data_IF_344702741647
#
_entry.id   IF_344702741647
#
_cell.length_a   1.000
_cell.length_b   1.000
_cell.length_c   1.000
_cell.angle_alpha   90.00
_cell.angle_beta   90.00
_cell.angle_gamma   90.00
#
_symmetry.space_group_name_H-M   'P 1'
#
loop_
_entity.id
_entity.type
_entity.pdbx_description
1 polymer ?
#
# COMPACT_ATOMS: atom_id res chain seq x y z
N UNK A 1 11.47 -6.17 -12.28
CA UNK A 1 10.66 -5.42 -12.50
C UNK A 1 9.68 -4.79 -11.22
N UNK A 2 9.79 -3.27 -10.71
CA UNK A 2 9.76 -2.76 -9.38
C UNK A 2 8.54 -1.68 -9.69
N UNK A 3 7.48 -1.55 -8.56
CA UNK A 3 6.56 -0.66 -8.96
C UNK A 3 6.88 0.22 -7.49
N UNK A 4 6.86 1.80 -7.80
CA UNK A 4 7.12 2.42 -6.82
C UNK A 4 5.63 3.37 -6.91
N UNK A 5 4.75 3.83 -5.99
CA UNK A 5 3.47 4.57 -6.18
C UNK A 5 4.44 5.63 -5.04
N UNK A 6 4.96 6.62 -5.63
CA UNK A 6 4.62 8.21 -4.78
C UNK A 6 3.97 9.06 -4.20
N UNK A 7 3.76 8.59 -3.04
CA UNK A 7 2.53 9.32 -1.93
C UNK A 7 2.20 10.80 -2.00
N UNK A 8 1.29 11.38 -2.70
CA UNK A 8 0.92 12.81 -2.44
C UNK A 8 0.14 13.16 -0.78
N UNK A 9 0.75 14.04 -0.02
CA UNK A 9 0.07 14.64 1.19
C UNK A 9 -0.94 15.79 0.63
N UNK A 10 -1.80 15.93 1.11
CA UNK A 10 -2.79 16.55 0.86
C UNK A 10 -2.71 17.08 2.43
N UNK A 11 -1.43 18.49 2.14
CA UNK A 11 -1.71 19.15 3.64
C UNK A 11 -2.22 20.41 3.49
N UNK A 12 -3.63 20.83 2.49
CA UNK A 12 -3.84 21.86 2.60
C UNK A 12 -5.35 22.31 3.86
N UNK A 13 -5.53 21.18 4.73
CA UNK A 13 -6.32 21.41 5.50
C UNK A 13 -6.59 21.54 7.03
N UNK A 14 -4.84 21.58 7.74
CA UNK A 14 -4.76 21.85 8.91
C UNK A 14 -4.31 23.02 9.40
N UNK A 15 -4.04 23.92 8.69
CA UNK A 15 -3.71 25.72 9.19
C UNK A 15 -4.51 26.37 9.61
N UNK A 16 -5.86 25.79 8.91
CA UNK A 16 -7.19 27.06 9.55
C UNK A 16 -7.71 26.64 10.75
N UNK A 17 -7.85 25.77 11.14
CA UNK A 17 -8.57 25.24 12.45
C UNK A 17 -7.80 25.23 13.60
N UNK A 18 -6.68 25.46 13.71
CA UNK A 18 -5.54 26.40 14.50
C UNK A 18 -6.33 27.90 15.51
N UNK A 19 -6.47 28.45 14.61
CA UNK A 19 -6.57 30.26 14.79
C UNK A 19 -7.74 30.28 15.48
N UNK A 20 -8.94 29.14 15.33
CA UNK A 20 -10.22 29.58 16.00
C UNK A 20 -10.81 29.49 17.17
N UNK A 21 -10.20 28.10 17.66
CA UNK A 21 -10.36 27.64 19.01
C UNK A 21 -9.45 28.53 20.37
N UNK A 22 -8.92 29.77 19.86
CA UNK A 22 -7.91 30.14 21.09
C UNK A 22 -9.31 31.01 22.05
N UNK A 23 -10.22 31.22 21.22
CA UNK A 23 -11.26 32.28 21.91
C UNK A 23 -12.24 31.83 23.40
N UNK A 24 -12.09 30.52 24.10
CA UNK A 24 -13.25 30.10 24.63
C UNK A 24 -12.46 29.07 25.48
N UNK A 25 -11.68 29.16 26.69
CA UNK A 25 -11.36 28.72 27.72
C UNK A 25 -10.56 29.23 28.56
N UNK A 26 -11.22 29.09 29.98
CA UNK A 26 -10.41 30.11 31.22
C UNK A 26 -9.06 29.56 31.60
N UNK A 27 -8.40 30.49 32.72
CA UNK A 27 -6.83 30.77 32.88
C UNK A 27 -5.83 29.76 33.14
N UNK A 28 -6.37 28.02 33.44
CA UNK A 28 -5.46 27.52 32.61
C UNK A 28 -5.47 26.08 31.63
N UNK A 29 -6.33 26.52 30.42
CA UNK A 29 -6.79 25.95 29.33
C UNK A 29 -6.02 26.97 28.46
N UNK A 30 -6.16 28.16 28.82
CA UNK A 30 -5.85 29.55 27.81
C UNK A 30 -4.68 29.48 27.19
N UNK A 31 -3.68 28.59 28.02
CA UNK A 31 -2.15 28.75 27.47
C UNK A 31 -1.69 27.14 27.30
N UNK A 32 -2.60 26.29 28.09
CA UNK A 32 -1.69 24.40 27.63
C UNK A 32 -2.41 24.32 26.28
N UNK A 33 -3.30 24.89 25.81
CA UNK A 33 -4.31 23.99 24.53
C UNK A 33 -3.44 25.04 23.14
N UNK A 34 -3.28 25.98 23.76
CA UNK A 34 -2.54 26.84 22.15
C UNK A 34 -1.48 26.22 22.32
N UNK A 35 -0.36 25.83 23.50
CA UNK A 35 1.07 25.86 23.50
C UNK A 35 0.88 24.27 22.42
N UNK A 36 0.15 22.95 23.12
CA UNK A 36 0.13 21.98 22.51
C UNK A 36 -0.29 21.99 20.93
N UNK A 37 -0.88 22.72 20.53
CA UNK A 37 -1.11 23.21 18.73
C UNK A 37 -0.13 23.82 17.97
N UNK A 38 0.67 24.83 18.92
CA UNK A 38 1.92 25.40 18.08
C UNK A 38 2.80 24.30 18.30
N UNK A 39 3.18 23.49 19.26
CA UNK A 39 4.21 22.56 19.27
C UNK A 39 3.96 20.98 18.11
N UNK A 40 2.95 21.11 17.93
CA UNK A 40 1.90 20.08 16.82
C UNK A 40 2.55 20.73 15.61
N UNK A 41 2.12 22.09 15.40
CA UNK A 41 2.39 22.65 14.20
C UNK A 41 3.70 23.62 13.71
N UNK A 42 4.20 23.42 15.06
CA UNK A 42 6.04 23.53 14.15
C UNK A 42 6.64 21.82 13.90
N UNK A 43 6.04 20.82 15.03
CA UNK A 43 6.31 19.96 14.79
C UNK A 43 6.10 19.38 13.18
N UNK A 44 4.81 19.24 12.29
CA UNK A 44 4.67 19.12 11.02
C UNK A 44 5.69 20.07 9.85
N UNK A 45 5.64 21.22 10.53
CA UNK A 45 6.82 22.15 9.60
C UNK A 45 7.92 21.47 9.53
N UNK A 46 8.54 20.92 10.16
CA UNK A 46 9.80 19.98 10.89
C UNK A 46 9.94 18.89 10.07
N UNK A 47 8.93 18.36 10.03
CA UNK A 47 8.27 16.96 9.12
C UNK A 47 7.78 17.15 7.45
N UNK A 48 7.53 18.27 7.22
CA UNK A 48 7.46 19.01 5.93
C UNK A 48 8.73 19.04 5.12
N UNK A 49 9.63 19.56 5.91
CA UNK A 49 10.93 19.85 5.36
C UNK A 49 11.96 19.15 5.69
N UNK A 50 12.04 18.27 6.40
CA UNK A 50 12.82 17.45 6.74
C UNK A 50 13.01 15.85 6.84
N UNK A 51 11.79 15.42 6.24
CA UNK A 51 11.32 14.22 6.18
C UNK A 51 11.72 13.72 4.89
N UNK A 52 12.60 12.49 4.97
CA UNK A 52 13.08 11.76 3.66
C UNK A 52 11.81 11.43 2.38
N UNK A 53 11.68 12.12 1.19
CA UNK A 53 11.00 11.68 0.62
C UNK A 53 11.10 10.25 0.19
N UNK A 54 11.97 9.85 0.39
CA UNK A 54 12.66 7.83 -0.21
C UNK A 54 11.70 7.35 0.67
N UNK A 55 11.21 7.71 1.89
CA UNK A 55 10.92 7.02 3.29
C UNK A 55 8.94 7.32 2.92
N UNK A 56 8.55 7.67 1.93
CA UNK A 56 6.87 7.79 1.59
C UNK A 56 6.67 7.33 0.43
N UNK A 57 7.50 6.45 -0.31
CA UNK A 57 7.70 5.53 -1.48
C UNK A 57 6.90 3.99 -1.07
N UNK A 58 5.96 3.64 -1.33
CA UNK A 58 5.26 2.34 -1.31
C UNK A 58 6.05 1.35 -3.01
N UNK A 59 7.10 0.19 -2.22
CA UNK A 59 7.38 -0.31 -3.03
C UNK A 59 7.41 -1.91 -3.14
N UNK A 60 6.92 -2.20 -4.30
CA UNK A 60 6.72 -3.80 -4.52
C UNK A 60 7.62 -4.61 -5.22
N UNK A 61 8.77 -5.15 -4.95
CA UNK A 61 9.89 -5.93 -5.88
C UNK A 61 9.26 -7.67 -6.25
N UNK A 62 8.93 -7.43 -7.15
CA UNK A 62 8.59 -8.84 -7.79
C UNK A 62 9.20 -10.15 -8.03
N UNK A 63 10.77 -9.55 -8.10
CA UNK A 63 11.30 -11.05 -8.31
C UNK A 63 12.31 -11.02 -6.78
N UNK A 64 12.73 -10.16 -6.11
CA UNK A 64 12.90 -10.68 -5.21
C UNK A 64 11.93 -10.93 -4.01
N UNK A 65 10.37 -10.70 -4.03
CA UNK A 65 9.66 -10.92 -3.14
C UNK A 65 9.56 -10.14 -2.06
N UNK A 66 9.98 -8.84 -1.76
CA UNK A 66 9.87 -7.79 -1.20
C UNK A 66 8.86 -6.93 -0.83
N UNK A 67 8.28 -6.12 0.30
CA UNK A 67 7.48 -5.26 0.14
C UNK A 67 8.36 -4.37 0.76
N UNK A 68 8.22 -2.45 0.60
CA UNK A 68 8.78 -1.59 1.51
C UNK A 68 7.63 -0.93 1.25
N UNK A 69 6.91 -0.55 2.69
CA UNK A 69 6.14 0.50 2.48
C UNK A 69 6.25 1.62 4.30
N UNK A 70 5.99 3.02 3.72
CA UNK A 70 6.26 3.82 4.82
C UNK A 70 6.11 3.62 6.00
N UNK A 71 6.92 3.73 6.86
CA UNK A 71 6.60 3.45 8.36
C UNK A 71 6.47 5.20 9.18
N UNK A 72 6.47 5.18 10.48
CA UNK A 72 5.73 6.49 11.21
C UNK A 72 6.99 7.32 10.71
N UNK A 73 6.75 8.72 10.17
CA UNK A 73 6.93 9.90 10.39
C UNK A 73 8.49 9.81 9.76
N UNK A 74 9.85 9.74 10.45
CA UNK A 74 11.07 9.82 10.31
C UNK A 74 11.56 8.64 9.82
N UNK A 75 10.61 7.73 10.50
CA UNK A 75 11.68 6.33 10.62
C UNK A 75 12.06 6.02 8.66
N UNK A 76 13.07 4.98 8.26
CA UNK A 76 13.29 4.21 7.86
C UNK A 76 11.63 3.43 6.93
N UNK A 77 11.78 2.98 5.64
CA UNK A 77 10.08 2.24 5.55
C UNK A 77 10.67 0.97 5.97
N UNK A 78 9.49 0.39 6.37
CA UNK A 78 8.98 -0.60 6.90
C UNK A 78 9.40 -2.00 5.92
N UNK A 79 10.86 -2.93 5.70
CA UNK A 79 11.01 -3.54 4.39
C UNK A 79 10.63 -5.48 4.99
N UNK A 80 10.12 -5.91 4.27
CA UNK A 80 9.91 -7.76 4.70
C UNK A 80 9.87 -8.44 2.90
N UNK A 81 9.55 -9.72 3.20
CA UNK A 81 8.94 -10.85 2.69
C UNK A 81 7.86 -10.28 2.27
N UNK A 82 7.17 -10.50 1.14
CA UNK A 82 5.63 -9.91 1.06
C UNK A 82 4.84 -11.02 1.81
N UNK A 83 5.54 -12.94 1.89
CA UNK A 83 4.56 -13.49 2.18
C UNK A 83 4.10 -13.58 3.80
N UNK A 84 5.42 -12.29 4.10
CA UNK A 84 4.92 -12.40 5.94
C UNK A 84 4.36 -11.32 5.90
N UNK A 85 4.32 -10.57 5.29
CA UNK A 85 3.07 -9.34 4.90
C UNK A 85 1.37 -9.61 5.63
N UNK A 86 1.09 -9.33 6.12
CA UNK A 86 -0.39 -9.13 7.04
C UNK A 86 -0.92 -7.80 6.53
N UNK A 87 -2.36 -7.86 5.67
CA UNK A 87 -3.51 -7.48 4.98
C UNK A 87 -4.62 -7.52 5.70
N UNK A 88 -5.35 -6.65 6.75
CA UNK A 88 -6.38 -6.36 7.20
C UNK A 88 -7.29 -5.15 5.97
N UNK A 89 -8.88 -5.91 6.22
CA UNK A 89 -10.06 -5.19 5.45
C UNK A 89 -10.43 -4.23 6.45
N UNK A 90 -10.19 -2.78 7.08
CA UNK A 90 -10.81 -2.22 8.11
C UNK A 90 -12.33 -1.56 7.48
N UNK A 91 -13.13 -1.56 8.30
CA UNK A 91 -14.44 -0.92 7.92
C UNK A 91 -14.61 0.67 8.65
N UNK A 92 -14.47 1.85 8.05
CA UNK A 92 -15.47 2.51 9.30
C UNK A 92 -16.31 2.52 9.69
N UNK A 93 -16.59 2.39 10.64
CA UNK A 93 -18.24 2.35 11.29
C UNK A 93 -18.85 3.81 10.90
N UNK A 94 -20.41 3.70 11.06
CA UNK A 94 -21.35 4.70 10.45
C UNK A 94 -21.46 5.64 11.75
N UNK A 95 -20.62 6.16 11.55
CA UNK A 95 -20.43 7.43 12.54
C UNK A 95 -21.05 8.68 11.55
N UNK A 96 -22.17 9.41 12.71
CA UNK A 96 -23.18 10.34 12.29
C UNK A 96 -23.90 10.51 10.63
N UNK A 97 -24.57 9.14 9.77
CA UNK A 97 -24.50 9.52 9.03
C UNK A 97 -23.69 9.03 7.18
N UNK A 98 -22.23 9.46 7.75
CA UNK A 98 -21.31 8.77 6.48
C UNK A 98 -21.54 7.63 5.95
N UNK A 99 -20.65 7.64 5.40
CA UNK A 99 -20.92 6.21 3.90
C UNK A 99 -19.76 5.75 4.66
N UNK A 100 -20.02 3.76 5.30
CA UNK A 100 -19.06 2.76 5.43
C UNK A 100 -18.02 3.23 4.24
N UNK A 101 -16.73 3.14 5.07
CA UNK A 101 -15.69 3.09 4.09
C UNK A 101 -14.72 2.11 4.51
N UNK A 102 -14.55 0.75 3.11
CA UNK A 102 -13.25 0.10 3.89
C UNK A 102 -12.65 0.31 3.31
N UNK A 103 -11.31 -0.16 3.86
CA UNK A 103 -9.66 0.42 3.75
C UNK A 103 -8.79 -0.55 3.98
N UNK A 104 -7.76 -0.73 2.43
CA UNK A 104 -6.44 -1.65 2.91
C UNK A 104 -5.73 -1.02 3.47
N UNK A 105 -5.69 -2.11 5.11
CA UNK A 105 -4.39 -1.81 5.59
C UNK A 105 -3.07 -2.72 6.07
N UNK A 106 -1.94 -2.08 6.16
CA UNK A 106 -0.98 -3.04 5.96
C UNK A 106 -1.12 -3.04 7.94
N UNK A 107 -0.32 -4.28 8.59
CA UNK A 107 -0.22 -4.36 9.87
C UNK A 107 1.32 -4.72 9.69
N UNK A 108 1.73 -3.54 10.70
CA UNK A 108 2.84 -4.18 11.04
C UNK A 108 3.52 -5.30 11.42
N UNK A 109 4.23 -6.13 10.46
CA UNK A 109 4.78 -7.49 11.04
C UNK A 109 6.48 -7.62 11.16
N UNK A 110 7.10 -6.85 10.05
CA UNK A 110 8.52 -6.36 10.25
C UNK A 110 9.04 -6.08 11.46
N UNK A 111 8.72 -5.16 11.70
CA UNK A 111 8.91 -4.44 13.17
C UNK A 111 8.19 -4.34 14.47
N UNK A 112 7.52 -5.33 14.91
CA UNK A 112 5.99 -4.90 15.94
C UNK A 112 6.22 -4.13 16.85
N UNK A 113 5.41 -3.34 17.12
CA UNK A 113 5.23 -2.10 18.70
C UNK A 113 4.23 -2.65 19.72
N UNK A 114 4.44 -2.20 20.85
CA UNK A 114 3.24 -2.09 21.42
C UNK A 114 2.24 -1.07 21.25
N UNK A 115 2.69 0.03 21.22
CA UNK A 115 1.84 1.02 19.85
C UNK A 115 1.95 1.13 18.23
N UNK A 116 1.48 0.82 17.52
CA UNK A 116 1.76 0.83 16.10
C UNK A 116 0.38 1.33 15.73
N UNK A 117 0.82 2.20 14.07
CA UNK A 117 -0.53 2.50 13.47
C UNK A 117 -0.67 1.75 12.27
N UNK A 118 -1.45 1.02 11.93
CA UNK A 118 -2.02 0.10 10.41
C UNK A 118 -1.44 1.06 9.54
N UNK A 119 -0.58 1.02 8.54
CA UNK A 119 -0.86 2.23 7.55
C UNK A 119 -1.86 1.86 6.49
N UNK A 120 -2.29 3.15 5.98
CA UNK A 120 -3.63 2.98 5.15
C UNK A 120 -3.45 2.87 3.62
N UNK A 121 -4.18 2.28 2.69
CA UNK A 121 -4.21 2.71 1.50
C UNK A 121 -5.24 3.19 1.27
N UNK A 122 -5.56 4.74 0.61
CA UNK A 122 -6.37 5.02 0.05
C UNK A 122 -6.69 4.59 -1.31
N UNK A 123 -7.54 3.79 -1.61
CA UNK A 123 -8.10 3.40 -3.00
C UNK A 123 -9.59 3.02 -3.38
N UNK A 124 -10.20 2.97 -4.13
CA UNK A 124 -11.53 2.82 -4.47
C UNK A 124 -11.95 1.33 -4.44
N UNK A 125 -11.38 0.16 -4.12
CA UNK A 125 -11.71 -0.52 -4.03
C UNK A 125 -10.66 -1.83 -3.07
N UNK A 126 -10.76 -1.81 -2.17
CA UNK A 126 -9.46 -2.59 -1.04
C UNK A 126 -9.51 -3.82 -1.59
N UNK A 127 -10.14 -4.51 -2.18
CA UNK A 127 -10.39 -5.94 -2.50
C UNK A 127 -9.77 -5.97 -3.50
N UNK A 128 -9.85 -5.40 -4.63
CA UNK A 128 -9.36 -5.12 -5.80
C UNK A 128 -7.62 -4.84 -5.44
N UNK A 129 -7.69 -3.84 -4.81
CA UNK A 129 -6.46 -3.63 -4.51
C UNK A 129 -5.28 -4.26 -3.81
N UNK A 130 -5.88 -5.17 -2.84
CA UNK A 130 -4.98 -6.04 -2.30
C UNK A 130 -5.11 -7.17 -3.52
N UNK A 131 -6.16 -7.82 -4.30
CA UNK A 131 -5.69 -8.71 -5.31
C UNK A 131 -5.06 -8.66 -6.35
N UNK A 132 -4.44 -7.57 -6.74
CA UNK A 132 -3.54 -6.87 -8.07
C UNK A 132 -2.11 -7.02 -6.60
N UNK A 133 -2.28 -6.45 -5.63
CA UNK A 133 -0.99 -6.77 -5.08
C UNK A 133 -0.35 -7.95 -5.27
N UNK A 134 -1.06 -9.05 -4.61
CA UNK A 134 -1.46 -10.50 -4.46
C UNK A 134 -1.00 -10.87 -6.26
N UNK A 135 -1.45 -10.67 -7.09
CA UNK A 135 -1.28 -11.12 -8.41
C UNK A 135 -0.17 -10.41 -8.79
N UNK A 136 0.47 -9.05 -9.07
CA UNK A 136 1.65 -8.64 -9.31
C UNK A 136 2.93 -9.33 -8.26
N UNK A 137 2.83 -9.40 -7.12
CA UNK A 137 3.74 -10.30 -6.51
C UNK A 137 3.86 -11.76 -6.51
N UNK A 138 3.17 -12.16 -7.11
CA UNK A 138 3.07 -13.78 -7.34
C UNK A 138 4.16 -14.21 -9.42
N UNK A 139 5.12 -14.08 -8.72
CA UNK A 139 5.97 -14.32 -10.02
C UNK A 139 5.50 -15.26 -11.31
N UNK A 140 4.85 -16.14 -10.39
CA UNK A 140 4.33 -17.25 -11.49
C UNK A 140 2.82 -17.19 -12.32
N UNK A 141 2.31 -16.09 -11.96
CA UNK A 141 1.54 -15.91 -12.43
C UNK A 141 1.58 -14.87 -13.70
N UNK A 142 0.75 -14.27 -14.45
CA UNK A 142 1.50 -13.37 -15.68
C UNK A 142 1.11 -12.03 -15.39
N UNK A 143 1.74 -11.06 -15.58
CA UNK A 143 1.99 -9.51 -15.71
C UNK A 143 -0.44 -9.25 -15.39
N UNK A 144 -0.54 -8.78 -14.34
CA UNK A 144 -1.56 -7.92 -14.31
C UNK A 144 -2.18 -7.34 -15.04
N UNK A 145 -3.77 -7.05 -15.93
CA UNK A 145 -3.57 -5.94 -16.94
C UNK A 145 -3.23 -4.70 -16.85
N UNK A 146 -3.35 -3.74 -18.02
CA UNK A 146 -2.59 -2.58 -17.47
C UNK A 146 -2.18 -2.39 -18.89
N UNK A 147 -1.61 -0.94 -19.47
CA UNK A 147 -0.55 -0.51 -20.43
C UNK A 147 0.64 -0.50 -19.96
N UNK A 148 0.75 -0.65 -18.03
CA UNK A 148 2.12 0.00 -17.87
C UNK A 148 3.23 -1.51 -18.03
N UNK A 149 2.80 -2.73 -17.88
CA UNK A 149 3.96 -3.80 -18.16
C UNK A 149 3.46 -4.57 -19.74
N UNK A 150 3.27 -3.57 -20.78
CA UNK A 150 3.25 -4.48 -22.26
C UNK A 150 4.35 -4.91 -22.49
N UNK A 151 5.47 -4.03 -22.41
CA UNK A 151 6.76 -4.12 -22.85
C UNK A 151 7.31 -5.27 -22.42
N UNK A 152 6.80 -5.87 -21.11
CA UNK A 152 7.49 -7.06 -20.01
C UNK A 152 6.68 -8.37 -20.35
N UNK A 153 5.51 -8.36 -20.92
CA UNK A 153 4.60 -9.30 -20.96
C UNK A 153 4.85 -10.60 -21.50
N UNK A 154 5.63 -10.61 -22.67
CA UNK A 154 6.13 -11.34 -23.69
C UNK A 154 7.63 -11.87 -22.93
N UNK A 155 8.55 -11.19 -22.28
CA UNK A 155 9.56 -11.80 -21.67
C UNK A 155 9.05 -12.07 -20.58
N UNK A 156 8.22 -11.93 -19.62
CA UNK A 156 7.68 -12.81 -18.61
C UNK A 156 7.22 -14.27 -18.82
N UNK A 157 5.88 -14.14 -20.23
CA UNK A 157 5.80 -15.49 -20.31
C UNK A 157 6.85 -16.77 -20.86
N UNK A 158 7.78 -16.06 -21.77
CA UNK A 158 8.95 -16.72 -22.46
C UNK A 158 9.53 -17.44 -20.91
N UNK A 159 10.12 -16.32 -20.30
CA UNK A 159 10.56 -16.87 -18.63
C UNK A 159 9.53 -18.02 -18.10
N UNK A 160 8.22 -17.64 -17.86
CA UNK A 160 7.75 -18.94 -17.19
C UNK A 160 7.33 -19.70 -18.19
N UNK A 161 7.16 -20.51 -19.45
CA UNK A 161 7.29 -21.34 -20.24
C UNK A 161 8.35 -22.09 -20.06
N UNK A 162 9.82 -21.40 -19.66
CA UNK A 162 10.93 -22.29 -19.51
C UNK A 162 11.10 -22.48 -18.40
N UNK A 163 10.44 -22.31 -17.63
CA UNK A 163 10.43 -22.90 -16.10
C UNK A 163 8.82 -23.86 -16.15
N UNK A 164 8.53 -24.33 -17.48
CA UNK A 164 7.14 -24.95 -16.88
C UNK A 164 6.20 -24.58 -16.60
N UNK A 165 5.88 -23.52 -16.37
CA UNK A 165 4.44 -22.64 -15.75
C UNK A 165 4.28 -23.46 -14.62
N UNK A 166 4.84 -22.59 -13.47
CA UNK A 166 5.33 -22.78 -11.87
C UNK A 166 3.62 -22.57 -11.49
N UNK A 167 3.10 -23.42 -10.30
CA UNK A 167 2.25 -23.42 -9.76
C UNK A 167 2.04 -21.99 -8.77
N UNK A 168 1.01 -20.81 -8.48
CA UNK A 168 1.48 -19.72 -8.20
C UNK A 168 1.61 -19.87 -6.58
N UNK A 169 2.96 -18.78 -6.31
CA UNK A 169 2.90 -18.94 -5.32
C UNK A 169 1.81 -18.51 -4.26
N UNK A 170 1.04 -17.20 -3.98
CA UNK A 170 -0.12 -16.95 -3.25
C UNK A 170 -1.47 -17.77 -3.83
N UNK A 171 -2.55 -18.40 -2.54
CA UNK A 171 -3.93 -18.41 -3.00
C UNK A 171 -4.71 -17.07 -3.59
N UNK A 172 -5.36 -17.17 -4.28
CA UNK A 172 -5.98 -16.50 -4.99
C UNK A 172 -7.43 -16.96 -5.66
N UNK A 173 -8.27 -16.63 -5.69
CA UNK A 173 -9.56 -17.07 -6.46
C UNK A 173 -9.88 -16.48 -7.91
N UNK A 174 -9.03 -15.51 -8.31
CA UNK A 174 -9.45 -14.33 -8.87
C UNK A 174 -8.71 -15.36 -10.12
N UNK A 175 -9.17 -14.82 -11.58
CA UNK A 175 -8.73 -16.00 -12.74
C UNK A 175 -7.53 -14.56 -13.23
N UNK A 176 -6.51 -15.15 -13.49
CA UNK A 176 -5.59 -14.42 -14.05
C UNK A 176 -5.51 -14.97 -15.48
N UNK A 177 -6.03 -14.29 -16.60
CA UNK A 177 -5.93 -14.71 -18.13
C UNK A 177 -4.28 -14.37 -18.32
N UNK A 178 -3.40 -15.14 -19.25
CA UNK A 178 -2.53 -14.32 -20.27
C UNK A 178 -2.90 -13.66 -20.85
N UNK A 179 -1.85 -12.46 -21.88
CA UNK A 179 -1.99 -11.00 -22.45
C UNK A 179 -2.60 -11.45 -23.59
N UNK A 180 -2.58 -12.92 -24.58
CA UNK A 180 -3.02 -13.40 -25.14
C UNK A 180 -3.76 -14.47 -25.46
N UNK A 181 -5.11 -15.01 -25.92
CA UNK A 181 -5.53 -15.96 -25.85
C UNK A 181 -5.10 -17.36 -26.28
N UNK A 182 -3.68 -17.13 -26.97
CA UNK A 182 -2.88 -18.03 -27.69
C UNK A 182 -1.83 -18.82 -27.01
N UNK A 183 -1.44 -17.64 -25.81
CA UNK A 183 -0.76 -17.99 -24.56
C UNK A 183 -1.88 -18.62 -23.56
N UNK A 184 -3.05 -18.30 -23.25
CA UNK A 184 -3.64 -19.01 -22.58
C UNK A 184 -3.92 -20.33 -22.78
N UNK A 185 -4.22 -20.52 -24.11
CA UNK A 185 -4.16 -22.16 -24.82
C UNK A 185 -2.83 -22.98 -24.70
N UNK A 186 -1.62 -22.40 -24.81
CA UNK A 186 -0.33 -22.82 -24.88
C UNK A 186 -0.21 -23.45 -22.96
N UNK A 187 -0.35 -22.26 -21.56
CA UNK A 187 -0.31 -22.76 -20.44
C UNK A 187 -1.46 -23.92 -20.33
N UNK A 188 -2.52 -23.50 -20.21
CA UNK A 188 -3.58 -24.78 -20.24
C UNK A 188 -3.32 -25.78 -20.80
N UNK A 189 -2.92 -26.30 -21.71
CA UNK A 189 -2.01 -27.77 -22.37
C UNK A 189 -1.48 -27.87 -21.47
N UNK A 190 -0.38 -27.13 -21.46
CA UNK A 190 0.56 -27.43 -20.22
C UNK A 190 0.01 -28.28 -19.10
N UNK A 191 -0.77 -27.74 -18.39
CA UNK A 191 -1.42 -28.09 -17.27
C UNK A 191 -2.13 -29.23 -17.34
N UNK A 192 -3.02 -29.56 -18.26
CA UNK A 192 -3.65 -30.59 -18.52
C UNK A 192 -2.65 -32.16 -19.10
N UNK A 193 -1.76 -31.57 -19.30
CA UNK A 193 -0.56 -32.97 -19.58
C UNK A 193 0.40 -33.41 -18.37
N UNK A 194 0.02 -32.84 -17.06
CA UNK A 194 0.75 -33.09 -15.72
C UNK A 194 -0.37 -33.46 -15.19
#
# INVERSE_FOLDING_TARGET
MRIEKKLESNLGGAIVIGVWLGASAELSSQYIVPAIFTLGGVFWVIYGLFANKKYKIFELNRLEGTVAYPDHYFNPPLKGKFKDLKAVISVSGNIDGYADSEYLKFVNTFKPRKLDLLYTFYGSDPKKDWSFYVWYMDKNRPLPPGTAFDEYRQQDFERRKALGFPRPLYPSDIPTPEATPEQQKERERFWKEW
#
